data_IF_255611819497
#
_entry.id   IF_255611819497
#
_cell.length_a   1.000
_cell.length_b   1.000
_cell.length_c   1.000
_cell.angle_alpha   90.00
_cell.angle_beta   90.00
_cell.angle_gamma   90.00
#
_symmetry.space_group_name_H-M   'P 1'
#
loop_
_entity.id
_entity.type
_entity.pdbx_description
1 polymer ?
#
# COMPACT_ATOMS: atom_id res chain seq x y z
N UNK A 1 -20.54 -20.09 -21.43
CA UNK A 1 -18.86 -20.34 -21.81
C UNK A 1 -18.68 -19.57 -20.72
N UNK A 2 -17.66 -20.11 -19.22
CA UNK A 2 -16.95 -19.45 -18.25
C UNK A 2 -15.80 -18.39 -18.83
N UNK A 3 -16.54 -17.08 -18.61
CA UNK A 3 -15.29 -16.56 -18.45
C UNK A 3 -14.49 -15.77 -17.31
N UNK A 4 -14.05 -16.66 -16.96
CA UNK A 4 -13.19 -16.41 -15.79
C UNK A 4 -12.79 -15.04 -16.03
N UNK A 5 -12.73 -13.80 -15.65
CA UNK A 5 -12.17 -12.33 -16.03
C UNK A 5 -11.45 -12.73 -14.83
N UNK A 6 -9.48 -12.83 -14.63
CA UNK A 6 -8.80 -12.20 -13.98
C UNK A 6 -8.40 -10.95 -14.20
N UNK A 7 -9.55 -10.46 -14.06
CA UNK A 7 -9.65 -8.28 -13.69
C UNK A 7 -9.81 -8.26 -12.74
N UNK A 8 -8.89 -8.54 -11.48
CA UNK A 8 -8.60 -7.72 -10.37
C UNK A 8 -7.48 -8.73 -9.42
N UNK A 9 -6.45 -9.05 -10.06
CA UNK A 9 -5.13 -9.23 -9.36
C UNK A 9 -4.82 -8.00 -9.65
N UNK A 10 -5.26 -6.75 -8.71
CA UNK A 10 -4.55 -5.83 -8.41
C UNK A 10 -3.58 -5.52 -7.57
N UNK A 11 -2.82 -6.71 -8.13
CA UNK A 11 -1.23 -6.31 -7.44
C UNK A 11 -0.70 -5.26 -7.40
N UNK A 12 -1.48 -4.17 -6.96
CA UNK A 12 -1.07 -3.14 -6.62
C UNK A 12 0.41 -2.77 -6.03
N UNK A 13 1.55 -3.18 -7.01
CA UNK A 13 3.03 -2.99 -6.21
C UNK A 13 3.16 -2.01 -5.36
N UNK A 14 2.63 -1.34 -4.34
CA UNK A 14 3.57 -0.65 -3.81
C UNK A 14 4.03 -0.96 -2.13
N UNK A 15 4.90 -2.37 -2.88
CA UNK A 15 5.78 -2.86 -1.72
C UNK A 15 6.49 -2.22 -0.97
N UNK A 16 5.52 -0.91 0.02
CA UNK A 16 6.51 0.28 0.58
C UNK A 16 7.08 -0.94 2.01
N UNK A 17 8.22 -1.06 1.98
CA UNK A 17 8.82 -1.60 3.17
C UNK A 17 8.67 -1.12 4.01
N UNK A 18 8.66 -1.09 5.41
CA UNK A 18 8.83 -0.61 6.50
C UNK A 18 10.06 -0.02 6.54
N UNK A 19 10.46 1.19 6.69
CA UNK A 19 11.92 1.46 6.85
C UNK A 19 12.87 1.38 8.12
N UNK A 20 11.61 0.87 9.23
CA UNK A 20 11.97 0.64 10.94
C UNK A 20 12.44 -0.47 10.65
N UNK A 21 11.47 -1.86 10.34
CA UNK A 21 11.90 -3.33 10.88
C UNK A 21 11.68 -4.10 9.53
N UNK A 22 11.64 -3.51 8.24
CA UNK A 22 11.95 -4.00 7.29
C UNK A 22 10.91 -5.04 6.50
N UNK A 23 9.92 -5.03 7.11
CA UNK A 23 8.00 -5.76 6.72
C UNK A 23 7.50 -5.18 5.34
N UNK A 24 7.16 -6.15 4.92
CA UNK A 24 6.16 -5.76 4.03
C UNK A 24 4.91 -5.67 4.41
N UNK A 25 4.51 -6.20 5.58
CA UNK A 25 2.94 -5.87 5.98
C UNK A 25 2.90 -4.19 6.39
N UNK A 26 2.73 -3.93 4.74
CA UNK A 26 2.29 -2.13 5.50
C UNK A 26 0.92 -1.97 4.21
N UNK A 27 0.01 -1.02 4.52
CA UNK A 27 -1.16 -0.88 3.99
C UNK A 27 -0.65 0.74 3.93
N UNK A 28 -1.46 0.80 2.49
CA UNK A 28 -1.60 1.82 2.03
C UNK A 28 -2.48 3.06 2.39
N UNK A 29 -2.96 4.01 3.16
CA UNK A 29 -3.79 4.55 3.31
C UNK A 29 -3.77 6.07 2.42
N UNK A 30 -4.61 5.48 1.79
CA UNK A 30 -5.18 6.35 0.75
C UNK A 30 -6.65 7.35 1.10
N UNK A 31 -6.58 8.58 1.94
CA UNK A 31 -7.51 8.72 1.49
C UNK A 31 -7.80 9.69 0.14
N UNK A 32 -9.27 9.24 -0.36
CA UNK A 32 -9.45 10.08 -1.69
C UNK A 32 -9.78 11.20 -1.45
N UNK A 33 -9.29 12.13 -1.69
CA UNK A 33 -9.78 13.55 -1.70
C UNK A 33 -8.85 13.85 -2.72
N UNK A 34 -9.09 15.26 -3.28
CA UNK A 34 -8.52 16.07 -4.56
C UNK A 34 -7.61 16.58 -4.22
N UNK A 35 -6.69 16.62 -2.98
CA UNK A 35 -5.53 17.64 -2.46
C UNK A 35 -4.46 16.70 -1.93
N UNK A 36 -4.48 15.57 -1.70
CA UNK A 36 -2.89 15.14 -1.41
C UNK A 36 -2.20 14.10 -1.91
N UNK A 37 -0.76 14.07 -3.02
CA UNK A 37 -0.32 13.13 -2.95
C UNK A 37 0.47 12.68 -1.73
N UNK A 38 0.38 12.68 -1.12
CA UNK A 38 0.51 11.95 0.88
C UNK A 38 0.39 10.56 0.40
N UNK A 39 1.75 9.97 -0.20
CA UNK A 39 0.79 8.23 -0.03
C UNK A 39 1.51 8.21 1.06
N UNK A 40 1.27 7.92 2.94
CA UNK A 40 1.27 7.92 3.68
C UNK A 40 0.71 5.94 3.88
N UNK A 41 1.78 5.47 4.46
CA UNK A 41 1.66 3.97 4.84
C UNK A 41 1.54 3.48 6.12
N UNK A 42 1.01 2.63 6.61
CA UNK A 42 0.78 2.05 7.93
C UNK A 42 1.58 0.78 8.03
N UNK A 43 2.80 0.59 8.96
CA UNK A 43 3.25 -0.56 9.02
C UNK A 43 2.18 -1.57 10.00
N UNK A 44 1.87 -2.77 9.85
CA UNK A 44 0.86 -3.44 10.45
C UNK A 44 2.04 -3.92 11.99
N UNK A 45 3.46 -4.37 11.21
CA UNK A 45 4.22 -4.96 12.46
C UNK A 45 4.77 -3.76 13.99
N UNK A 46 5.28 -3.12 12.77
CA UNK A 46 5.89 -1.42 13.83
C UNK A 46 4.17 -1.08 14.45
N UNK A 47 3.40 -1.05 14.04
CA UNK A 47 1.80 0.00 14.08
C UNK A 47 2.12 1.05 14.10
N UNK A 48 2.63 1.75 13.34
CA UNK A 48 2.96 3.03 12.79
C UNK A 48 3.17 3.16 11.88
N UNK A 49 3.06 4.96 11.35
CA UNK A 49 2.72 5.41 9.91
C UNK A 49 3.97 5.75 9.38
N UNK A 50 4.45 5.80 8.06
CA UNK A 50 5.99 6.32 7.51
C UNK A 50 5.19 6.90 6.42
N UNK A 51 6.12 7.61 5.58
CA UNK A 51 6.11 8.03 4.38
C UNK A 51 7.14 6.93 3.59
N UNK A 52 7.04 6.42 2.55
CA UNK A 52 7.49 6.03 1.69
C UNK A 52 7.98 6.79 -0.10
N UNK A 53 9.27 7.07 -0.08
CA UNK A 53 9.32 8.05 -1.09
C UNK A 53 10.07 6.85 -2.50
N UNK A 54 8.59 6.18 -2.94
CA UNK A 54 8.90 5.47 -4.21
C UNK A 54 9.73 6.43 -5.13
#
# INVERSE_FOLDING_TARGET
MTTEDPSTATTGEDDARCPYCGSTETNRDHPKGPSLCRSMYFCERCQEPFETFS
#
